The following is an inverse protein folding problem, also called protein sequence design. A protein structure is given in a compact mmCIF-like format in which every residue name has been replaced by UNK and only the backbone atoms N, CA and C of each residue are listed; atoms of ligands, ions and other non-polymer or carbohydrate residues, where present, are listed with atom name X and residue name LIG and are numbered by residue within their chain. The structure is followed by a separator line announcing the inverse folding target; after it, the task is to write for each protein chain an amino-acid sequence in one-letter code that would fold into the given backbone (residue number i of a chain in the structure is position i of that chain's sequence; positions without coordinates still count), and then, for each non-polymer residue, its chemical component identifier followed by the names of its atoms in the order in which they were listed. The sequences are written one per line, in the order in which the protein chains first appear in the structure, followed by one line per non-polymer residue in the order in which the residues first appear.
data_IF_456839152118
#
_entry.id   IF_456839152118
#
_cell.length_a   1.000
_cell.length_b   1.000
_cell.length_c   1.000
_cell.angle_alpha   90.00
_cell.angle_beta   90.00
_cell.angle_gamma   90.00
#
_symmetry.space_group_name_H-M   'P 1'
#
loop_
_entity.id
_entity.type
_entity.pdbx_description
1 polymer ?
#
# COMPACT_ATOMS: atom_id res chain seq x y z
N UNK A 1 -17.66 -4.66 -6.98
CA UNK A 1 -16.97 -4.82 -5.45
C UNK A 1 -16.28 -3.14 -4.97
N UNK A 2 -16.53 -2.80 -3.63
CA UNK A 2 -16.34 -1.52 -3.90
C UNK A 2 -14.81 -1.12 -3.35
N UNK A 3 -13.94 -0.93 -3.80
CA UNK A 3 -12.97 -0.39 -3.55
C UNK A 3 -12.93 0.91 -3.22
N UNK A 4 -11.94 1.78 -2.01
CA UNK A 4 -12.08 2.97 -1.94
C UNK A 4 -11.83 3.94 -3.15
N UNK A 5 -12.31 4.66 -3.81
CA UNK A 5 -11.90 5.51 -5.18
C UNK A 5 -10.71 6.22 -5.06
N UNK A 6 -10.21 6.33 -3.78
CA UNK A 6 -9.05 7.40 -3.38
C UNK A 6 -7.72 6.55 -3.34
N UNK A 7 -7.79 5.59 -3.35
CA UNK A 7 -6.84 4.35 -3.27
C UNK A 7 -6.03 4.06 -4.59
N UNK A 8 -5.13 4.98 -4.93
CA UNK A 8 -4.46 4.35 -6.18
C UNK A 8 -3.14 3.78 -6.63
N UNK A 9 -3.05 3.42 -5.71
CA UNK A 9 -1.84 2.11 -5.21
C UNK A 9 -1.91 1.94 -3.64
N UNK A 10 -0.04 1.34 -3.29
CA UNK A 10 0.27 1.32 -1.97
C UNK A 10 1.99 1.91 -2.71
N UNK A 11 2.48 1.62 -1.03
CA UNK A 11 3.52 2.56 -0.32
C UNK A 11 4.18 1.18 0.30
N UNK A 12 5.24 1.10 0.34
CA UNK A 12 6.39 0.49 1.03
C UNK A 12 7.25 1.37 1.90
N UNK A 13 8.00 1.05 3.16
CA UNK A 13 8.60 2.53 4.05
C UNK A 13 9.99 1.36 3.97
N UNK A 14 10.98 2.09 3.93
CA UNK A 14 12.19 1.66 4.67
C UNK A 14 12.53 1.79 5.98
N UNK A 15 13.32 0.63 6.47
CA UNK A 15 13.37 0.47 7.99
C UNK A 15 15.55 1.39 8.18
N UNK A 16 15.13 1.47 9.43
CA UNK A 16 16.68 2.87 9.23
C UNK A 16 18.00 2.05 9.17
N UNK A 17 17.52 0.86 8.90
CA UNK A 17 19.40 -0.02 8.51
C UNK A 17 18.91 -0.18 7.05
N UNK A 18 17.59 0.56 6.39
CA UNK A 18 18.27 0.06 4.56
C UNK A 18 17.40 -0.61 4.40
N UNK A 19 16.21 -1.79 4.74
CA UNK A 19 16.00 -2.69 4.21
C UNK A 19 14.87 -2.19 4.56
N UNK A 20 13.65 -3.20 3.91
CA UNK A 20 12.11 -2.53 3.20
C UNK A 20 11.33 -3.39 4.59
N UNK A 21 10.20 -2.44 5.19
CA UNK A 21 9.15 -3.41 5.86
C UNK A 21 8.29 -4.37 5.70
N UNK A 22 8.40 -5.32 6.04
CA UNK A 22 7.76 -6.78 5.47
C UNK A 22 6.65 -6.84 6.26
N UNK A 23 6.01 -5.77 7.37
CA UNK A 23 5.05 -5.96 8.62
C UNK A 23 3.68 -5.84 7.91
N UNK A 24 3.83 -4.24 7.09
CA UNK A 24 3.11 -3.29 6.96
C UNK A 24 3.46 -2.26 5.64
N UNK A 25 2.11 -2.02 5.18
CA UNK A 25 2.34 -0.98 3.59
C UNK A 25 1.09 -0.30 4.05
N UNK A 26 1.26 1.06 3.00
CA UNK A 26 0.28 1.56 3.30
C UNK A 26 -0.28 2.29 2.13
N UNK A 27 -1.27 2.51 1.93
CA UNK A 27 -2.43 3.11 0.87
C UNK A 27 -1.74 4.19 0.12
N UNK A 28 -1.92 4.49 -1.02
CA UNK A 28 -1.44 5.54 -1.72
C UNK A 28 -2.78 5.96 -2.25
N UNK A 29 -3.17 7.53 -1.84
CA UNK A 29 -4.28 8.12 -1.59
C UNK A 29 -3.88 9.66 -2.00
N UNK A 30 -4.93 9.93 -2.94
CA UNK A 30 -4.60 11.92 -4.16
C UNK A 30 -5.36 12.75 -2.52
N UNK A 31 -4.47 13.11 -1.95
CA UNK A 31 -5.43 14.81 -1.77
C UNK A 31 -4.95 16.27 -2.37
N UNK A 32 -5.94 16.70 -3.17
CA UNK A 32 -5.78 17.39 -3.83
C UNK A 32 -4.75 16.97 -5.23
N UNK A 33 -3.70 18.10 -5.36
CA UNK A 33 -2.74 18.02 -6.44
C UNK A 33 -1.51 17.11 -5.67
N UNK A 34 -1.63 16.45 -4.36
CA UNK A 34 -0.92 15.57 -3.89
C UNK A 34 -0.96 14.41 -3.78
N UNK A 35 -0.16 13.27 -3.34
CA UNK A 35 -0.26 11.69 -2.94
C UNK A 35 0.42 11.64 -1.96
N UNK A 36 -0.44 10.78 -0.49
CA UNK A 36 0.16 10.81 0.31
C UNK A 36 0.18 9.19 1.07
N UNK A 37 0.54 8.87 2.07
CA UNK A 37 1.00 7.47 2.59
C UNK A 37 -0.74 7.58 3.26
N UNK A 38 -1.83 6.53 2.85
CA UNK A 38 -2.76 6.60 3.90
C UNK A 38 -3.02 5.69 4.59
N UNK A 39 -3.98 4.96 5.07
CA UNK A 39 -3.81 3.83 5.92
C UNK A 39 -2.90 2.82 5.86
N UNK A 40 -2.34 2.55 7.02
CA UNK A 40 -1.44 1.30 7.97
C UNK A 40 -2.53 -0.46 7.70
N UNK A 41 -1.78 -0.54 6.57
CA UNK A 41 -2.26 -2.43 6.33
C UNK A 41 -1.21 -2.88 6.58
N UNK A 42 -1.70 -4.18 7.60
CA UNK A 42 -0.93 -5.08 8.34
C UNK A 42 -0.62 -6.55 6.79
N UNK A 43 0.71 -7.19 7.02
CA UNK A 43 0.70 -7.71 5.72
C UNK A 43 0.79 -8.99 6.29
N UNK A 44 -1.13 -9.57 6.65
CA UNK A 44 -1.43 -10.76 7.22
C UNK A 44 -2.24 -11.11 6.14
N UNK A 45 -2.14 -12.28 5.74
CA UNK A 45 -3.27 -13.04 5.31
C UNK A 45 -4.59 -12.98 5.37
N UNK A 46 -4.88 -12.89 6.46
CA UNK A 46 -6.18 -12.79 7.28
C UNK A 46 -6.59 -11.40 7.24
N UNK A 47 -5.87 -10.36 7.04
CA UNK A 47 -6.46 -8.99 6.57
C UNK A 47 -7.25 -8.78 4.93
N UNK A 48 -8.39 -8.39 5.21
CA UNK A 48 -8.86 -7.93 3.84
C UNK A 48 -8.28 -7.07 2.97
N UNK A 49 -8.13 -6.23 4.08
CA UNK A 49 -6.98 -5.22 2.71
C UNK A 49 -5.86 -5.47 2.00
N UNK A 50 -4.71 -6.23 2.75
CA UNK A 50 -4.11 -7.23 2.70
C UNK A 50 -4.12 -7.58 1.47
N UNK A 51 -5.43 -8.49 1.45
CA UNK A 51 -5.93 -9.62 0.24
C UNK A 51 -6.15 -8.47 -1.17
N UNK A 52 -7.17 -7.42 -1.10
CA UNK A 52 -7.10 -6.41 -1.96
C UNK A 52 -5.41 -6.38 -2.55
N UNK A 53 -4.98 -5.99 -1.79
CA UNK A 53 -3.44 -5.43 -2.20
C UNK A 53 -2.64 -6.38 -3.06
N UNK A 54 -2.50 -7.94 -2.60
CA UNK A 54 -2.17 -8.74 -3.66
C UNK A 54 -3.05 -9.16 -4.79
N UNK A 55 -4.34 -9.05 -4.84
CA UNK A 55 -5.13 -8.84 -6.06
C UNK A 55 -4.38 -7.75 -6.54
N UNK A 56 -4.60 -6.58 -6.30
CA UNK A 56 -4.04 -5.17 -7.02
C UNK A 56 -2.65 -5.77 -7.88
N UNK A 57 -1.35 -6.24 -6.98
CA UNK A 57 -0.35 -6.84 -7.71
C UNK A 57 -0.34 -7.67 -8.80
N UNK A 58 -1.31 -8.60 -8.39
CA UNK A 58 -1.70 -9.66 -9.75
C UNK A 58 -2.08 -9.31 -10.59
N UNK A 59 -2.73 -8.16 -10.56
CA UNK A 59 -3.35 -7.20 -12.08
C UNK A 59 -2.01 -6.72 -12.81
N UNK A 60 -0.70 -7.26 -12.04
CA UNK A 60 0.59 -6.12 -13.07
C UNK A 60 0.79 -5.18 -12.63
N UNK A 61 0.44 -4.28 -11.61
CA UNK A 61 0.70 -3.25 -10.75
C UNK A 61 2.22 -3.59 -9.60
N UNK A 62 2.80 -2.72 -9.29
CA UNK A 62 3.70 -2.47 -8.49
C UNK A 62 3.60 -1.64 -7.31
N UNK A 63 4.10 -1.94 -5.94
CA UNK A 63 4.08 -1.06 -5.10
C UNK A 63 5.23 -0.16 -5.06
N UNK A 64 4.71 1.50 -4.71
CA UNK A 64 6.17 2.12 -4.97
C UNK A 64 6.81 2.38 -3.45
N UNK A 65 8.12 2.73 -3.77
CA UNK A 65 8.55 2.92 -2.84
C UNK A 65 8.54 4.34 -1.94
N UNK A 66 8.43 4.32 -1.14
CA UNK A 66 8.45 5.38 -0.08
C UNK A 66 9.65 5.86 1.17
N UNK A 67 9.59 6.43 1.17
CA UNK A 67 10.97 6.72 2.43
C UNK A 67 10.46 7.64 3.63
#
# INVERSE_FOLDING_TARGET
MAIDNNILGYYRFRNEDGTWHTESIRTKIQVGDSFEAGMSIPCDPANTDYQNYLEWVAEGNTIEEAD
#
